data_IF_618763275340
#
_entry.id   IF_618763275340
#
_cell.length_a   1.000
_cell.length_b   1.000
_cell.length_c   1.000
_cell.angle_alpha   90.00
_cell.angle_beta   90.00
_cell.angle_gamma   90.00
#
_symmetry.space_group_name_H-M   'P 1'
#
loop_
_entity.id
_entity.type
_entity.pdbx_description
1 polymer ?
#
# COMPACT_ATOMS: atom_id res chain seq x y z
N UNK A 1 -2.27 62.97 4.76
CA UNK A 1 -2.86 62.97 6.92
C UNK A 1 -3.22 61.58 7.00
N UNK A 2 -2.52 61.56 8.29
CA UNK A 2 -1.95 60.32 9.02
C UNK A 2 -3.28 59.43 9.54
N UNK A 3 -2.62 58.32 9.61
CA UNK A 3 -3.00 56.81 11.07
C UNK A 3 -4.33 57.06 11.04
N UNK A 4 -4.42 55.33 11.69
CA UNK A 4 -4.55 54.72 13.15
C UNK A 4 -4.68 52.78 12.57
N UNK A 5 -3.66 53.04 13.53
CA UNK A 5 -3.18 51.12 13.55
C UNK A 5 -3.93 50.51 15.03
N UNK A 6 -4.53 48.82 14.59
CA UNK A 6 -4.30 48.05 15.75
C UNK A 6 -4.32 46.78 15.02
N UNK A 7 -3.24 46.23 14.73
CA UNK A 7 -2.39 45.24 15.19
C UNK A 7 -3.28 44.18 16.08
N UNK A 8 -3.49 43.32 16.23
CA UNK A 8 -3.38 41.78 16.61
C UNK A 8 -2.76 40.88 16.67
N UNK A 9 -1.41 40.75 17.16
CA UNK A 9 -0.67 39.74 17.98
C UNK A 9 -1.30 38.42 18.34
N UNK A 10 -0.17 37.38 17.67
CA UNK A 10 0.48 36.18 17.72
C UNK A 10 0.43 35.93 18.93
N UNK A 11 -0.36 34.67 19.60
CA UNK A 11 -0.08 34.44 20.73
C UNK A 11 0.35 33.06 20.84
N UNK A 12 1.10 32.31 21.73
CA UNK A 12 1.69 31.15 21.31
C UNK A 12 1.11 30.11 22.16
N UNK A 13 1.05 29.00 21.86
CA UNK A 13 1.09 27.90 22.86
C UNK A 13 2.12 26.73 22.97
N UNK A 14 2.87 27.31 24.13
CA UNK A 14 3.84 26.41 25.03
C UNK A 14 4.11 25.10 24.68
N UNK A 15 5.90 25.14 24.71
CA UNK A 15 6.09 23.85 25.07
C UNK A 15 5.59 23.45 26.33
N UNK A 16 5.35 21.96 25.76
CA UNK A 16 5.83 20.73 26.60
C UNK A 16 6.56 19.68 26.52
N UNK A 17 7.66 20.00 27.49
CA UNK A 17 8.66 18.82 27.70
C UNK A 17 7.91 17.40 28.43
N UNK A 18 8.34 16.41 28.04
CA UNK A 18 8.37 15.38 28.59
C UNK A 18 9.09 14.09 28.37
N UNK A 19 10.23 13.67 28.47
CA UNK A 19 11.23 12.61 28.17
C UNK A 19 10.73 11.87 29.39
N UNK A 20 10.29 10.48 28.99
CA UNK A 20 9.89 9.39 29.63
C UNK A 20 10.54 8.20 29.16
N UNK A 21 11.31 7.88 29.70
CA UNK A 21 12.25 6.81 30.39
C UNK A 21 11.21 5.31 29.80
N UNK A 22 12.01 4.46 29.29
CA UNK A 22 11.89 3.08 28.72
C UNK A 22 11.40 2.15 29.91
N UNK A 23 10.36 1.46 30.13
CA UNK A 23 10.17 0.29 30.74
C UNK A 23 10.14 -1.37 29.93
N UNK A 24 10.80 -2.11 30.28
CA UNK A 24 11.06 -3.16 29.39
C UNK A 24 9.50 -4.20 29.76
N UNK A 25 9.17 -4.24 28.30
CA UNK A 25 7.84 -5.13 28.54
C UNK A 25 8.59 -6.74 27.88
N UNK A 26 8.30 -7.60 28.91
CA UNK A 26 8.63 -9.01 29.34
C UNK A 26 8.41 -9.86 27.77
N UNK A 27 9.75 -10.52 27.43
CA UNK A 27 9.36 -12.02 27.22
C UNK A 27 8.71 -13.03 27.09
N UNK A 28 6.71 -12.85 26.61
CA UNK A 28 6.14 -14.44 26.57
C UNK A 28 6.59 -15.02 25.85
N UNK A 29 7.01 -16.43 26.42
CA UNK A 29 6.93 -17.39 25.29
C UNK A 29 5.81 -18.44 25.35
N UNK A 30 5.46 -18.75 24.31
CA UNK A 30 4.28 -19.67 23.99
C UNK A 30 4.85 -20.30 22.77
N UNK A 31 4.54 -22.05 23.31
CA UNK A 31 5.44 -23.36 22.80
C UNK A 31 5.05 -23.50 21.16
N UNK A 32 4.79 -22.66 19.93
CA UNK A 32 4.53 -22.98 18.41
C UNK A 32 5.14 -22.21 18.00
N UNK A 33 5.96 -22.53 17.33
CA UNK A 33 6.93 -21.66 16.68
C UNK A 33 6.54 -21.34 15.15
N UNK A 34 5.73 -20.33 15.42
CA UNK A 34 5.47 -19.78 14.24
C UNK A 34 5.70 -18.53 14.85
N UNK A 35 6.39 -17.56 14.58
CA UNK A 35 6.64 -15.96 14.38
C UNK A 35 6.21 -15.66 13.65
N UNK A 36 4.64 -15.35 14.32
CA UNK A 36 3.89 -14.12 14.02
C UNK A 36 4.84 -12.79 14.15
N UNK A 37 5.48 -12.15 13.09
CA UNK A 37 5.90 -10.76 13.01
C UNK A 37 4.97 -9.81 13.99
N UNK A 38 5.05 -9.32 15.21
CA UNK A 38 4.43 -8.54 15.82
C UNK A 38 5.49 -7.41 15.16
N UNK A 39 4.57 -6.20 14.45
CA UNK A 39 5.20 -5.23 13.59
C UNK A 39 5.21 -3.97 14.34
N UNK A 40 6.67 -3.99 14.81
CA UNK A 40 6.83 -2.52 15.36
C UNK A 40 5.94 -1.78 14.96
N UNK A 41 5.62 -0.81 15.78
CA UNK A 41 4.98 0.66 15.33
C UNK A 41 5.96 1.68 14.93
N UNK A 42 5.75 1.97 13.41
CA UNK A 42 6.68 2.45 12.59
C UNK A 42 7.57 1.46 11.66
N UNK A 43 7.14 0.43 11.47
CA UNK A 43 7.94 -0.24 10.23
C UNK A 43 6.85 -0.26 8.95
N UNK A 44 7.44 0.19 7.86
CA UNK A 44 6.84 -0.04 6.79
C UNK A 44 6.14 -1.02 6.02
N UNK A 45 4.84 -0.91 5.52
CA UNK A 45 4.35 -2.53 5.28
C UNK A 45 4.99 -2.99 3.72
N UNK A 46 5.81 -4.04 4.10
CA UNK A 46 6.07 -4.75 2.53
C UNK A 46 4.92 -4.93 1.59
N UNK A 47 4.87 -4.75 0.51
CA UNK A 47 3.37 -4.82 -0.69
C UNK A 47 4.24 -6.49 -1.66
N UNK A 48 3.00 -6.80 -0.95
CA UNK A 48 3.09 -8.48 -1.56
C UNK A 48 2.21 -9.61 -2.41
N UNK A 49 1.11 -8.93 -2.75
CA UNK A 49 0.14 -8.85 -3.29
C UNK A 49 -0.17 -8.39 -4.86
N UNK A 50 0.12 -8.40 -6.15
CA UNK A 50 0.46 -8.55 -6.88
C UNK A 50 -0.07 -9.65 -7.68
N UNK A 51 -1.29 -10.11 -8.27
CA UNK A 51 -2.08 -10.78 -8.77
C UNK A 51 -2.43 -9.97 -10.17
N UNK A 52 -2.39 -10.69 -11.41
CA UNK A 52 -2.98 -9.84 -12.64
C UNK A 52 -4.57 -9.91 -12.66
N UNK A 53 -5.29 -10.92 -12.35
CA UNK A 53 -6.60 -10.91 -12.03
C UNK A 53 -6.75 -10.98 -10.15
N UNK A 54 -7.46 -10.17 -9.46
CA UNK A 54 -7.65 -10.41 -8.56
C UNK A 54 -9.43 -10.65 -7.77
N UNK A 55 -10.37 -10.39 -9.14
CA UNK A 55 -11.20 -10.86 -8.52
C UNK A 55 -12.22 -11.03 -9.88
N UNK A 56 -13.21 -12.31 -9.56
CA UNK A 56 -13.30 -13.38 -10.85
C UNK A 56 -14.83 -13.52 -10.23
N UNK A 57 -15.96 -13.19 -10.38
CA UNK A 57 -17.54 -13.42 -9.66
C UNK A 57 -17.99 -13.78 -10.51
N UNK A 58 -18.42 -15.27 -11.55
CA UNK A 58 -18.60 -15.44 -12.34
C UNK A 58 -20.63 -15.01 -12.60
N UNK A 59 -20.88 -15.15 -11.05
CA UNK A 59 -22.31 -15.28 -10.69
C UNK A 59 -22.78 -14.17 -9.08
N UNK A 60 -22.92 -12.97 -10.14
CA UNK A 60 -23.39 -11.81 -9.10
C UNK A 60 -25.14 -11.66 -9.15
N UNK A 61 -26.01 -12.13 -8.18
CA UNK A 61 -27.18 -11.77 -8.36
C UNK A 61 -27.50 -10.37 -8.28
N UNK A 62 -28.33 -9.82 -8.54
CA UNK A 62 -29.23 -8.70 -7.67
C UNK A 62 -30.41 -8.59 -6.83
N UNK A 63 -30.62 -7.86 -6.74
CA UNK A 63 -30.98 -7.73 -5.42
C UNK A 63 -32.45 -7.17 -6.35
N UNK A 64 -33.86 -6.84 -5.54
CA UNK A 64 -35.38 -6.78 -6.25
C UNK A 64 -35.45 -5.34 -6.75
N UNK A 65 -34.43 -4.71 -7.29
CA UNK A 65 -33.82 -3.30 -7.72
C UNK A 65 -33.24 -3.37 -9.02
N UNK A 66 -32.40 -4.39 -8.75
CA UNK A 66 -31.52 -4.88 -9.98
C UNK A 66 -30.21 -4.49 -9.37
N UNK A 67 -29.85 -4.37 -8.46
CA UNK A 67 -28.81 -3.95 -7.64
C UNK A 67 -27.63 -5.22 -7.20
N UNK A 68 -26.13 -4.93 -7.25
CA UNK A 68 -25.67 -6.02 -6.23
C UNK A 68 -24.40 -5.19 -5.99
N UNK A 69 -24.07 -5.76 -4.52
CA UNK A 69 -22.41 -5.04 -4.16
C UNK A 69 -21.56 -6.45 -3.72
N UNK A 70 -20.38 -5.61 -4.34
CA UNK A 70 -19.40 -6.91 -3.56
C UNK A 70 -18.36 -6.01 -2.96
N UNK A 71 -17.65 -6.54 -1.73
CA UNK A 71 -16.21 -5.89 -1.42
C UNK A 71 -15.27 -6.65 -1.84
N UNK A 72 -14.04 -6.16 -2.01
CA UNK A 72 -12.82 -7.04 -2.09
C UNK A 72 -11.44 -6.21 -1.89
N UNK A 73 -10.59 -6.98 -1.72
CA UNK A 73 -9.33 -6.82 -1.20
C UNK A 73 -9.11 -5.81 -2.45
N UNK A 74 -8.17 -4.89 -2.35
CA UNK A 74 -7.68 -4.39 -3.37
C UNK A 74 -5.87 -5.32 -3.23
N UNK A 75 -5.55 -4.93 -4.32
CA UNK A 75 -4.05 -5.40 -4.85
C UNK A 75 -3.16 -4.34 -4.61
N UNK A 76 -2.20 -5.16 -4.19
CA UNK A 76 -0.85 -3.78 -3.68
C UNK A 76 -0.40 -3.38 -5.08
N UNK A 77 -0.67 -3.54 -6.17
CA UNK A 77 -0.22 -3.14 -7.83
C UNK A 77 -0.64 -1.48 -7.77
N UNK A 78 0.15 -0.60 -7.81
CA UNK A 78 0.00 0.64 -8.51
C UNK A 78 -0.17 0.76 -9.90
N UNK A 79 -1.17 0.64 -10.32
CA UNK A 79 -1.83 0.51 -11.63
C UNK A 79 -3.15 0.96 -12.04
N UNK A 80 -3.70 0.63 -13.31
CA UNK A 80 -5.30 1.12 -13.64
C UNK A 80 -5.73 -0.45 -13.83
N UNK A 81 -6.55 -1.00 -13.24
CA UNK A 81 -7.50 -2.27 -12.70
C UNK A 81 -8.05 -1.79 -13.84
N UNK A 82 -8.58 -2.48 -14.48
CA UNK A 82 -9.24 -2.83 -15.83
C UNK A 82 -10.67 -3.62 -15.59
N UNK A 83 -11.63 -3.13 -15.08
CA UNK A 83 -13.22 -3.60 -14.48
C UNK A 83 -13.66 -3.86 -15.38
N UNK A 84 -14.05 -5.50 -16.30
CA UNK A 84 -15.31 -5.64 -17.17
C UNK A 84 -16.72 -6.31 -16.46
N UNK A 85 -17.54 -6.21 -16.65
CA UNK A 85 -18.75 -6.71 -16.19
C UNK A 85 -20.10 -7.32 -17.24
N UNK A 86 -20.55 -8.44 -16.98
CA UNK A 86 -21.51 -9.01 -18.11
C UNK A 86 -22.53 -9.07 -17.26
N UNK A 87 -24.03 -8.62 -18.00
CA UNK A 87 -25.50 -8.59 -17.09
C UNK A 87 -26.10 -9.87 -18.04
N UNK A 88 -26.92 -10.52 -17.50
CA UNK A 88 -28.32 -11.28 -18.12
C UNK A 88 -29.50 -10.78 -17.29
N UNK A 89 -30.51 -10.33 -17.73
CA UNK A 89 -32.10 -10.17 -16.78
C UNK A 89 -32.43 -11.49 -17.63
N UNK A 90 -33.67 -12.06 -16.93
CA UNK A 90 -34.84 -12.76 -16.65
C UNK A 90 -35.78 -12.91 -17.95
N UNK A 91 -35.89 -11.72 -18.30
CA UNK A 91 -36.13 -11.31 -19.69
C UNK A 91 -35.54 -11.46 -21.09
N UNK A 92 -34.36 -12.45 -20.64
CA UNK A 92 -33.21 -12.35 -21.67
C UNK A 92 -32.55 -11.37 -22.81
N UNK A 93 -32.57 -10.27 -21.72
CA UNK A 93 -31.62 -9.11 -22.09
C UNK A 93 -30.39 -9.37 -21.48
N UNK A 94 -29.26 -8.65 -22.39
CA UNK A 94 -27.91 -8.53 -22.57
C UNK A 94 -27.45 -7.17 -21.86
N UNK A 95 -26.66 -7.23 -20.79
CA UNK A 95 -25.39 -5.71 -21.18
C UNK A 95 -24.39 -6.44 -20.77
N UNK A 96 -23.12 -4.71 -20.98
CA UNK A 96 -21.83 -5.38 -20.90
C UNK A 96 -21.67 -3.83 -20.51
N UNK A 97 -20.35 -3.58 -19.74
CA UNK A 97 -19.65 -2.82 -19.10
C UNK A 97 -18.32 -3.06 -19.13
N UNK A 98 -17.33 -1.88 -19.55
CA UNK A 98 -15.93 -1.81 -19.32
C UNK A 98 -15.50 -0.46 -18.34
N UNK A 99 -15.16 -0.65 -17.32
CA UNK A 99 -14.60 0.56 -16.59
C UNK A 99 -13.15 0.29 -16.02
N UNK A 100 -12.32 1.38 -15.20
CA UNK A 100 -11.30 1.51 -14.49
C UNK A 100 -10.95 2.17 -13.64
N UNK A 101 -10.24 1.63 -12.67
CA UNK A 101 -9.71 1.82 -11.55
C UNK A 101 -8.42 2.20 -11.15
N UNK A 102 -8.43 3.58 -11.00
CA UNK A 102 -6.48 3.64 -10.69
C UNK A 102 -6.47 3.70 -9.52
N UNK A 103 -5.39 3.07 -9.13
CA UNK A 103 -4.46 2.73 -7.74
C UNK A 103 -3.62 3.55 -7.64
N UNK A 104 -2.96 4.28 -6.82
CA UNK A 104 -2.11 5.09 -7.00
C UNK A 104 -1.55 5.44 -5.33
N UNK A 105 -0.01 5.54 -5.47
CA UNK A 105 0.42 6.13 -4.35
C UNK A 105 1.39 7.29 -4.67
N UNK A 106 1.43 8.49 -3.65
CA UNK A 106 2.40 9.89 -3.95
C UNK A 106 3.90 9.20 -3.43
N UNK A 107 4.41 7.82 -3.00
CA UNK A 107 5.24 7.82 -2.59
C UNK A 107 5.77 6.14 -3.11
N UNK A 108 6.65 5.60 -3.60
CA UNK A 108 6.87 4.12 -3.81
C UNK A 108 7.59 3.89 -4.53
N UNK A 109 8.45 2.38 -3.86
CA UNK A 109 9.35 1.49 -4.55
C UNK A 109 9.18 0.99 -5.76
N UNK A 110 9.78 0.37 -6.80
CA UNK A 110 9.61 -0.23 -7.77
C UNK A 110 10.90 -1.13 -8.27
N UNK A 111 10.50 -2.36 -8.21
CA UNK A 111 11.57 -3.37 -8.37
C UNK A 111 11.20 -4.07 -10.04
N UNK A 112 12.47 -3.85 -10.80
CA UNK A 112 11.81 -5.21 -11.92
C UNK A 112 12.52 -6.30 -11.78
N UNK A 113 11.90 -7.02 -11.58
CA UNK A 113 13.22 -8.53 -11.39
C UNK A 113 12.49 -9.22 -12.90
N UNK A 114 13.78 -10.18 -12.96
CA UNK A 114 13.52 -10.98 -14.52
C UNK A 114 12.78 -12.20 -13.92
N UNK A 115 11.78 -12.38 -15.10
CA UNK A 115 10.79 -13.64 -14.64
C UNK A 115 11.07 -14.77 -14.11
N UNK A 116 12.33 -15.44 -14.42
CA UNK A 116 13.61 -16.68 -14.16
C UNK A 116 14.69 -16.12 -13.63
N UNK A 117 15.06 -16.35 -13.29
CA UNK A 117 16.54 -16.54 -12.32
C UNK A 117 17.44 -18.21 -12.22
N UNK A 118 18.57 -18.02 -12.63
CA UNK A 118 19.50 -19.92 -12.54
C UNK A 118 20.17 -19.58 -10.91
N UNK A 119 20.64 -20.59 -10.85
CA UNK A 119 21.53 -20.43 -9.58
C UNK A 119 23.08 -20.16 -10.25
N UNK A 120 23.77 -19.61 -9.14
CA UNK A 120 24.81 -18.98 -10.06
C UNK A 120 24.68 -17.53 -10.99
N UNK A 121 23.31 -16.94 -11.21
CA UNK A 121 23.52 -16.11 -12.00
C UNK A 121 24.12 -14.91 -11.40
N UNK A 122 24.46 -14.03 -11.30
CA UNK A 122 25.28 -12.62 -10.88
C UNK A 122 24.20 -11.40 -11.74
N UNK A 123 23.32 -10.81 -11.36
CA UNK A 123 22.90 -9.67 -11.57
C UNK A 123 22.53 -8.48 -10.96
N UNK A 124 22.27 -7.29 -11.72
CA UNK A 124 22.30 -5.85 -11.14
C UNK A 124 20.81 -5.46 -11.44
N UNK A 125 20.19 -5.41 -10.22
CA UNK A 125 18.70 -5.21 -9.88
C UNK A 125 18.29 -3.91 -9.89
N UNK A 126 17.96 -3.08 -10.42
CA UNK A 126 17.68 -1.48 -11.05
C UNK A 126 16.53 -1.54 -9.86
N UNK A 127 16.70 -0.44 -8.85
CA UNK A 127 15.77 -0.15 -7.97
C UNK A 127 15.45 1.24 -8.32
N UNK A 128 13.59 1.52 -8.98
CA UNK A 128 13.28 2.79 -9.23
C UNK A 128 12.36 3.26 -7.66
N UNK A 129 12.64 4.92 -7.49
CA UNK A 129 12.41 5.35 -6.16
C UNK A 129 11.13 6.39 -7.07
N UNK A 130 10.14 6.51 -6.80
CA UNK A 130 9.08 7.36 -7.14
C UNK A 130 8.70 8.13 -5.97
N UNK A 131 9.02 9.67 -6.42
CA UNK A 131 8.85 10.75 -5.46
C UNK A 131 7.58 11.62 -5.90
N UNK A 132 6.43 11.67 -5.69
CA UNK A 132 5.14 12.56 -6.39
C UNK A 132 4.77 13.71 -5.71
N UNK A 133 5.55 13.50 -4.13
CA UNK A 133 5.01 14.85 -2.96
C UNK A 133 5.94 15.84 -3.34
N UNK A 134 5.28 17.06 -2.88
CA UNK A 134 5.89 18.62 -3.21
C UNK A 134 6.66 18.59 -2.42
N UNK A 135 7.89 17.92 -1.78
CA UNK A 135 8.81 18.23 -0.91
C UNK A 135 9.93 16.80 -0.89
N UNK A 136 11.38 16.93 -1.09
CA UNK A 136 12.23 16.05 -1.14
C UNK A 136 11.95 15.07 0.41
N UNK A 137 12.07 13.87 -0.26
CA UNK A 137 12.34 13.17 0.95
C UNK A 137 13.80 12.47 1.25
N UNK A 138 14.15 12.52 2.46
CA UNK A 138 15.41 11.23 3.10
C UNK A 138 14.86 10.00 2.99
N UNK A 139 15.71 8.81 2.81
CA UNK A 139 15.10 8.21 2.29
C UNK A 139 16.42 7.03 2.81
N UNK A 140 15.92 5.76 3.47
CA UNK A 140 16.69 4.53 3.86
C UNK A 140 16.38 3.49 3.38
N UNK A 141 16.70 3.22 1.92
CA UNK A 141 16.84 1.88 1.79
C UNK A 141 17.58 0.90 1.98
N UNK A 142 16.62 -0.28 2.39
CA UNK A 142 17.29 -1.79 2.87
C UNK A 142 16.79 -3.00 2.30
N UNK A 143 18.27 -3.84 1.54
CA UNK A 143 17.19 -4.51 1.52
C UNK A 143 17.58 -6.26 2.32
N UNK A 144 16.31 -6.69 2.47
CA UNK A 144 16.94 -7.83 3.52
C UNK A 144 17.35 -9.00 3.14
N UNK A 145 18.80 -9.24 3.62
CA UNK A 145 18.80 -10.46 3.44
C UNK A 145 18.59 -11.68 3.74
N UNK A 146 18.55 -12.52 2.62
CA UNK A 146 18.00 -13.88 2.90
C UNK A 146 18.85 -15.06 2.70
N UNK A 147 19.01 -15.82 2.70
CA UNK A 147 19.86 -17.55 2.64
C UNK A 147 20.10 -17.91 1.16
N UNK A 148 19.08 -17.88 0.20
CA UNK A 148 19.14 -17.88 -1.03
C UNK A 148 19.89 -16.99 -2.24
N UNK A 149 20.53 -15.97 -1.49
CA UNK A 149 21.35 -15.32 -2.48
C UNK A 149 22.15 -14.30 -1.36
N UNK A 150 23.22 -13.97 -2.06
CA UNK A 150 24.79 -13.19 -1.72
C UNK A 150 24.89 -11.55 -2.27
N UNK A 151 24.48 -10.37 -1.17
CA UNK A 151 24.99 -9.56 -1.91
C UNK A 151 26.56 -9.18 -2.20
N UNK A 152 27.01 -8.65 -3.27
CA UNK A 152 28.65 -8.52 -3.51
C UNK A 152 28.77 -7.61 -3.44
#
# INVERSE_FOLDING_TARGET
>A
MLEQAADRAMLPMAAVAGIAEMKKAGVVRTETGKKLGIKKPGEPRVREFFPETFVFEPALITDAKGEARMSVTMPDAITTWRITAFASSQKGELGSILSQLKVFQEFFVDIDLPVALTEGDEISIPVAIYNYLPREQEIRLVLQEEEWFDIL
#
